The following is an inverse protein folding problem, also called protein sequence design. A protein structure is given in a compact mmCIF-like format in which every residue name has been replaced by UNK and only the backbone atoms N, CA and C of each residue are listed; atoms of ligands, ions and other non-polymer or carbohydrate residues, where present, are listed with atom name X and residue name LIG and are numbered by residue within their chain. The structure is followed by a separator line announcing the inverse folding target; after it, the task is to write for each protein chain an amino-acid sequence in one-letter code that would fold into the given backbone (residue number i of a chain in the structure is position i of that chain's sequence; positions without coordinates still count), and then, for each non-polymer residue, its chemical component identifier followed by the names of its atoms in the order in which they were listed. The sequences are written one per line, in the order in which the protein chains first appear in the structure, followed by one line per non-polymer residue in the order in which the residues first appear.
data_IF_147513956425
#
_entry.id   IF_147513956425
#
_cell.length_a   1.000
_cell.length_b   1.000
_cell.length_c   1.000
_cell.angle_alpha   90.00
_cell.angle_beta   90.00
_cell.angle_gamma   90.00
#
_symmetry.space_group_name_H-M   'P 1'
#
loop_
_entity.id
_entity.type
_entity.pdbx_description
1 polymer ?
#
# COMPACT_ATOMS: atom_id res chain seq x y z
N UNK A 1 -33.19 -16.78 0.99
CA UNK A 1 -31.87 -16.87 0.21
C UNK A 1 -30.82 -15.59 0.53
N UNK A 2 -30.02 -16.04 0.79
CA UNK A 2 -28.84 -14.93 0.71
C UNK A 2 -28.51 -14.12 -0.25
N UNK A 3 -28.31 -12.89 -0.35
CA UNK A 3 -27.77 -11.96 -1.38
C UNK A 3 -26.14 -12.67 -1.59
N UNK A 4 -26.07 -13.23 -3.18
CA UNK A 4 -25.09 -14.16 -3.82
C UNK A 4 -24.49 -12.69 -4.41
N UNK A 5 -25.13 -11.10 -3.79
CA UNK A 5 -23.66 -10.37 -4.94
C UNK A 5 -22.94 -10.56 -5.01
N UNK A 6 -22.09 -11.30 -3.19
CA UNK A 6 -20.61 -10.76 -2.97
C UNK A 6 -19.80 -12.28 -2.75
N UNK A 7 -20.44 -13.22 -3.33
CA UNK A 7 -19.82 -14.85 -3.21
C UNK A 7 -19.10 -15.26 -4.44
N UNK A 8 -17.64 -15.49 -4.04
CA UNK A 8 -16.38 -15.19 -5.05
C UNK A 8 -17.22 -16.54 -6.05
N UNK A 9 -16.27 -15.92 -7.68
CA UNK A 9 -17.00 -16.37 -8.64
C UNK A 9 -16.66 -17.99 -8.67
N UNK A 10 -16.08 -18.65 -8.27
CA UNK A 10 -15.90 -19.99 -8.03
C UNK A 10 -17.11 -21.00 -6.86
N UNK A 11 -17.36 -20.42 -6.30
CA UNK A 11 -19.05 -20.69 -5.05
C UNK A 11 -19.96 -20.01 -5.88
N UNK A 12 -20.06 -18.87 -6.82
CA UNK A 12 -21.20 -18.56 -7.74
C UNK A 12 -21.39 -19.26 -8.73
N UNK A 13 -20.28 -20.08 -9.33
CA UNK A 13 -20.11 -21.11 -10.54
C UNK A 13 -20.33 -22.66 -9.63
N UNK A 14 -19.85 -23.36 -8.07
CA UNK A 14 -20.22 -23.91 -7.65
C UNK A 14 -21.83 -24.23 -7.25
N UNK A 15 -22.45 -22.86 -7.13
CA UNK A 15 -23.90 -22.93 -6.82
C UNK A 15 -24.56 -23.41 -8.20
N UNK A 16 -24.32 -22.66 -8.89
CA UNK A 16 -25.04 -22.67 -10.18
C UNK A 16 -24.90 -24.31 -10.97
N UNK A 17 -23.54 -25.06 -10.73
CA UNK A 17 -23.83 -26.28 -10.79
C UNK A 17 -24.76 -27.18 -9.90
N UNK A 18 -24.71 -26.94 -8.84
CA UNK A 18 -25.69 -27.52 -7.71
C UNK A 18 -27.22 -27.36 -8.30
N UNK A 19 -27.26 -26.15 -8.50
CA UNK A 19 -28.64 -25.57 -8.76
C UNK A 19 -29.05 -26.38 -10.50
N UNK A 20 -28.49 -26.70 -11.51
CA UNK A 20 -28.55 -27.21 -12.59
C UNK A 20 -29.07 -28.62 -12.06
N UNK A 21 -27.83 -29.32 -11.03
CA UNK A 21 -27.93 -30.69 -10.62
C UNK A 21 -28.80 -30.68 -9.83
N UNK A 22 -30.16 -30.08 -8.77
CA UNK A 22 -30.80 -30.37 -8.40
C UNK A 22 -32.47 -30.55 -9.54
N UNK A 23 -32.25 -30.01 -10.17
CA UNK A 23 -33.55 -29.86 -11.26
C UNK A 23 -33.73 -30.66 -12.17
N UNK A 24 -32.70 -31.46 -12.39
CA UNK A 24 -33.04 -32.92 -13.28
C UNK A 24 -33.16 -34.45 -12.55
N UNK A 25 -34.56 -34.71 -12.90
CA UNK A 25 -34.95 -36.73 -12.53
C UNK A 25 -34.00 -37.55 -13.01
N UNK A 26 -33.26 -37.59 -13.34
CA UNK A 26 -32.28 -38.10 -13.84
C UNK A 26 -30.77 -38.58 -13.32
N UNK A 27 -30.84 -37.20 -11.96
CA UNK A 27 -29.41 -37.06 -11.15
C UNK A 27 -29.08 -38.07 -10.10
N UNK A 28 -27.69 -38.91 -10.61
CA UNK A 28 -27.31 -39.58 -8.90
C UNK A 28 -26.92 -38.95 -8.49
N UNK A 29 -27.73 -38.52 -6.94
CA UNK A 29 -28.17 -38.47 -5.61
C UNK A 29 -25.99 -38.66 -4.89
N UNK A 30 -25.95 -39.70 -5.45
CA UNK A 30 -24.21 -39.79 -4.61
C UNK A 30 -23.04 -38.97 -5.68
N UNK A 31 -23.71 -38.16 -6.52
CA UNK A 31 -22.71 -37.59 -7.10
C UNK A 31 -22.89 -35.85 -6.81
N UNK A 32 -24.13 -35.80 -6.27
CA UNK A 32 -24.61 -34.24 -5.73
C UNK A 32 -24.15 -34.40 -4.31
N UNK A 33 -24.25 -35.37 -3.36
CA UNK A 33 -23.68 -36.24 -2.35
C UNK A 33 -22.10 -35.59 -2.27
N UNK A 34 -21.43 -35.87 -3.78
CA UNK A 34 -19.58 -36.09 -3.83
C UNK A 34 -19.35 -34.09 -4.02
N UNK A 35 -20.58 -33.49 -4.75
CA UNK A 35 -19.98 -32.04 -5.16
C UNK A 35 -20.47 -31.32 -3.77
N UNK A 36 -21.14 -31.52 -3.02
CA UNK A 36 -21.40 -31.04 -1.63
C UNK A 36 -20.56 -31.18 -0.60
N UNK A 37 -19.67 -32.68 -0.60
CA UNK A 37 -18.80 -32.71 0.36
C UNK A 37 -17.81 -32.64 -0.13
N UNK A 38 -17.10 -31.54 -1.13
CA UNK A 38 -16.19 -31.02 -1.82
C UNK A 38 -16.60 -29.92 -2.23
N UNK A 39 -16.87 -28.47 -1.58
CA UNK A 39 -16.57 -27.66 -2.18
C UNK A 39 -15.59 -27.33 -2.61
N UNK A 40 -15.39 -26.59 -3.95
CA UNK A 40 -14.21 -25.76 -4.31
C UNK A 40 -13.43 -25.27 -3.13
N UNK A 41 -12.14 -25.85 -3.14
CA UNK A 41 -10.88 -25.30 -2.42
C UNK A 41 -10.30 -24.25 -2.86
N UNK A 42 -11.11 -23.50 -2.55
CA UNK A 42 -10.11 -21.93 -2.96
C UNK A 42 -8.88 -21.93 -3.52
N UNK A 43 -8.67 -22.00 -4.63
CA UNK A 43 -7.00 -22.21 -5.26
C UNK A 43 -6.11 -21.52 -4.07
N UNK A 44 -4.81 -22.65 -3.55
CA UNK A 44 -4.47 -21.87 -2.60
C UNK A 44 -3.14 -20.73 -3.75
N UNK A 45 -3.67 -19.54 -3.23
CA UNK A 45 -3.16 -18.01 -3.79
C UNK A 45 -1.34 -18.40 -3.22
N UNK A 46 -0.58 -18.95 -3.57
CA UNK A 46 0.82 -18.80 -2.89
C UNK A 46 1.19 -17.09 -2.33
N UNK A 47 1.44 -17.20 -1.07
CA UNK A 47 2.05 -15.54 -1.14
C UNK A 47 2.88 -15.57 -0.93
N UNK A 48 3.84 -14.25 -0.99
CA UNK A 48 5.47 -14.01 -1.07
C UNK A 48 5.93 -12.98 -0.11
N UNK A 49 6.85 -12.90 0.66
CA UNK A 49 7.43 -11.60 0.95
C UNK A 49 7.70 -10.52 0.05
N UNK A 50 7.23 -9.04 0.28
CA UNK A 50 7.88 -8.03 -0.48
C UNK A 50 9.37 -8.00 -0.07
N UNK A 51 9.21 -8.29 1.01
CA UNK A 51 11.17 -8.22 1.32
C UNK A 51 12.00 -9.03 0.18
N UNK A 52 11.60 -10.29 -0.32
CA UNK A 52 12.04 -11.14 -1.18
C UNK A 52 12.31 -10.41 -2.71
N UNK A 53 12.00 -9.07 -2.73
CA UNK A 53 11.67 -8.54 -4.05
C UNK A 53 13.30 -7.66 -4.11
N UNK A 54 13.62 -7.43 -5.40
CA UNK A 54 14.50 -6.53 -5.25
C UNK A 54 13.94 -5.53 -5.98
N UNK A 55 14.34 -4.06 -5.77
CA UNK A 55 14.12 -2.78 -6.80
C UNK A 55 13.25 -2.85 -7.85
N UNK A 56 13.98 -3.83 -8.87
CA UNK A 56 13.76 -3.99 -10.07
C UNK A 56 12.52 -4.59 -10.16
N UNK A 57 12.76 -6.01 -9.39
CA UNK A 57 11.25 -6.75 -9.40
C UNK A 57 10.03 -5.78 -9.12
N UNK A 58 10.18 -4.81 -8.32
CA UNK A 58 8.99 -3.78 -7.90
C UNK A 58 8.56 -2.83 -8.86
N UNK A 59 9.61 -2.41 -9.17
CA UNK A 59 9.39 -1.81 -10.52
C UNK A 59 8.47 -2.17 -11.69
N UNK A 60 9.28 -3.28 -12.18
CA UNK A 60 8.66 -3.96 -13.16
C UNK A 60 7.29 -4.44 -13.07
N UNK A 61 7.09 -4.83 -11.95
CA UNK A 61 5.97 -5.59 -11.52
C UNK A 61 4.25 -4.48 -10.84
N UNK A 62 5.22 -3.17 -10.08
CA UNK A 62 4.22 -2.23 -10.36
C UNK A 62 3.96 -1.27 -11.68
N UNK A 63 4.73 -1.25 -12.61
CA UNK A 63 4.97 -0.41 -13.93
C UNK A 63 5.65 0.94 -13.23
N UNK A 64 6.34 0.77 -12.33
CA UNK A 64 6.90 2.12 -11.94
C UNK A 64 8.31 2.38 -12.71
N UNK A 65 8.77 3.60 -12.74
CA UNK A 65 9.60 4.54 -13.50
C UNK A 65 10.34 4.59 -12.69
N UNK A 66 11.77 5.43 -12.19
CA UNK A 66 12.59 6.57 -11.45
C UNK A 66 12.80 7.41 -12.28
N UNK A 67 12.61 8.44 -11.64
CA UNK A 67 12.24 9.84 -12.02
C UNK A 67 13.70 10.28 -12.06
N UNK A 68 14.27 10.57 -13.60
CA UNK A 68 15.85 11.34 -13.39
C UNK A 68 15.55 12.71 -13.08
N UNK A 69 16.43 13.34 -12.51
CA UNK A 69 16.88 14.48 -12.40
C UNK A 69 16.02 14.78 -10.76
N UNK A 70 16.34 16.65 -10.78
CA UNK A 70 15.52 16.80 -9.67
C UNK A 70 14.10 17.13 -9.51
N UNK A 71 13.36 17.22 -8.32
CA UNK A 71 12.46 17.84 -8.24
C UNK A 71 11.87 18.91 -7.38
N UNK A 72 11.07 19.50 -7.60
CA UNK A 72 10.69 20.67 -6.82
C UNK A 72 10.74 20.53 -5.17
N UNK A 73 10.37 19.05 -4.74
CA UNK A 73 10.10 18.91 -3.45
C UNK A 73 11.16 18.34 -2.68
N UNK A 74 12.68 18.35 -3.51
CA UNK A 74 13.51 17.74 -2.94
C UNK A 74 14.73 18.83 -2.52
N UNK A 75 14.28 20.20 -2.75
CA UNK A 75 14.87 21.07 -1.79
C UNK A 75 13.80 21.43 -0.58
N UNK A 76 14.47 21.26 1.01
CA UNK A 76 13.60 21.85 1.78
C UNK A 76 13.42 23.25 1.61
N UNK A 77 12.04 24.00 2.14
CA UNK A 77 11.91 24.74 1.96
C UNK A 77 11.01 25.08 3.68
N UNK A 78 11.49 26.31 4.64
CA UNK A 78 11.06 26.61 5.82
C UNK A 78 9.75 26.95 5.68
N UNK A 79 9.41 25.45 6.12
CA UNK A 79 7.86 25.36 6.87
C UNK A 79 7.65 25.64 8.08
N UNK A 80 8.12 24.95 9.10
CA UNK A 80 8.47 25.08 10.50
C UNK A 80 9.76 25.32 11.27
N UNK A 81 10.05 25.69 12.35
CA UNK A 81 11.37 25.61 13.08
C UNK A 81 10.86 24.58 13.86
N UNK A 82 11.98 23.65 14.29
CA UNK A 82 12.02 22.87 15.60
C UNK A 82 12.22 24.34 16.68
N UNK A 83 11.22 23.75 17.99
CA UNK A 83 11.55 24.68 18.97
C UNK A 83 13.16 24.26 19.93
N UNK A 84 13.23 25.27 20.79
CA UNK A 84 14.78 24.82 21.40
C UNK A 84 14.98 24.08 22.52
N UNK A 85 13.04 23.63 23.08
CA UNK A 85 13.05 22.66 24.02
C UNK A 85 13.24 20.91 23.15
N UNK A 86 12.75 21.26 21.88
CA UNK A 86 12.80 19.72 21.35
C UNK A 86 14.32 19.43 20.79
N UNK A 87 15.12 20.61 20.08
CA UNK A 87 16.12 20.17 20.26
C UNK A 87 17.04 19.77 21.10
N UNK A 88 16.87 20.26 22.50
CA UNK A 88 17.46 19.88 23.73
C UNK A 88 17.26 18.38 24.10
N UNK A 89 15.65 18.12 24.02
CA UNK A 89 15.51 17.01 23.74
C UNK A 89 16.08 15.69 22.96
N UNK A 90 16.15 16.13 21.97
CA UNK A 90 17.19 14.99 20.42
C UNK A 90 18.48 15.36 20.94
N UNK A 91 18.85 15.87 21.51
CA UNK A 91 20.57 16.26 22.05
C UNK A 91 20.70 14.75 23.57
N UNK A 92 19.71 15.14 24.60
CA UNK A 92 20.10 14.71 25.79
C UNK A 92 19.53 13.14 25.40
N UNK A 93 18.59 12.66 24.50
CA UNK A 93 17.75 11.93 24.03
C UNK A 93 19.15 10.80 23.23
N UNK A 94 19.91 12.05 22.24
CA UNK A 94 21.26 10.82 21.67
C UNK A 94 22.46 10.51 22.82
N UNK A 95 22.20 11.68 23.87
CA UNK A 95 23.61 11.34 24.83
C UNK A 95 23.22 10.32 25.60
N UNK A 96 21.89 10.18 25.98
CA UNK A 96 21.42 8.94 26.96
C UNK A 96 21.33 7.46 26.11
N UNK A 97 21.20 7.55 24.95
CA UNK A 97 21.34 6.45 24.31
C UNK A 97 22.33 6.10 23.47
N UNK A 98 23.76 7.20 23.48
CA UNK A 98 24.64 6.50 23.00
C UNK A 98 25.73 5.39 23.06
N UNK A 99 25.96 5.79 24.19
CA UNK A 99 26.54 4.21 24.79
C UNK A 99 25.87 2.96 24.32
N UNK A 100 24.52 2.81 23.91
CA UNK A 100 24.23 1.82 23.88
C UNK A 100 24.02 1.20 22.24
N UNK A 101 24.05 0.34 21.92
CA UNK A 101 24.05 -0.19 19.90
C UNK A 101 22.83 0.60 19.59
N UNK A 102 22.79 1.15 18.53
CA UNK A 102 21.80 0.91 17.69
C UNK A 102 20.76 0.12 17.60
N UNK A 103 19.43 0.60 18.13
CA UNK A 103 18.34 -0.44 17.85
C UNK A 103 17.10 0.04 17.12
N UNK A 104 16.43 -0.48 16.88
CA UNK A 104 15.41 -0.24 15.76
C UNK A 104 14.20 0.68 16.75
N UNK A 105 13.97 0.43 17.74
CA UNK A 105 13.16 1.06 18.83
C UNK A 105 13.68 2.21 19.18
N UNK A 106 15.35 2.61 19.37
CA UNK A 106 15.79 3.60 19.33
C UNK A 106 15.30 5.02 18.21
N UNK A 107 15.53 4.22 17.24
CA UNK A 107 15.36 5.28 15.68
C UNK A 107 13.68 5.22 15.64
N UNK A 108 12.56 4.57 16.08
CA UNK A 108 11.17 4.71 16.19
C UNK A 108 11.30 5.51 16.85
N UNK A 109 11.29 5.52 18.11
CA UNK A 109 11.36 6.61 19.13
C UNK A 109 11.56 8.08 18.70
N UNK A 110 12.03 8.97 18.36
CA UNK A 110 12.91 9.12 18.07
C UNK A 110 12.07 10.22 16.79
N UNK A 111 12.19 9.41 15.55
CA UNK A 111 10.89 9.43 14.78
C UNK A 111 10.17 10.12 14.90
N UNK A 112 9.53 9.35 16.01
CA UNK A 112 7.66 8.98 16.46
C UNK A 112 7.80 10.73 17.22
N UNK A 113 8.93 11.17 18.28
CA UNK A 113 8.63 12.41 18.58
C UNK A 113 8.92 13.23 17.35
N UNK A 114 9.82 13.03 16.25
CA UNK A 114 9.83 14.51 15.55
C UNK A 114 8.84 14.26 14.66
N UNK A 115 7.39 13.19 14.46
CA UNK A 115 6.71 13.37 13.56
C UNK A 115 5.70 14.33 14.12
N UNK A 116 5.45 14.08 15.66
CA UNK A 116 4.37 14.69 16.63
C UNK A 116 4.90 16.28 16.41
N UNK A 117 6.39 16.36 17.09
CA UNK A 117 6.69 18.35 16.50
C UNK A 117 6.75 18.51 15.63
N UNK A 118 6.45 17.91 14.43
CA UNK A 118 6.09 18.28 13.43
C UNK A 118 4.93 19.04 12.95
N UNK A 119 3.82 17.79 13.34
CA UNK A 119 2.40 17.97 13.19
C UNK A 119 1.87 18.93 14.31
N UNK A 120 2.61 19.16 15.45
CA UNK A 120 1.72 20.04 16.14
C UNK A 120 2.14 21.56 15.85
N UNK A 121 3.49 21.84 15.09
CA UNK A 121 3.98 22.80 14.76
C UNK A 121 3.19 23.04 13.05
N UNK A 122 2.82 22.35 12.12
CA UNK A 122 2.09 22.29 11.17
C UNK A 122 0.45 23.12 11.72
N UNK A 123 0.16 22.31 12.83
CA UNK A 123 -1.37 22.72 13.26
C UNK A 123 -1.24 23.92 13.92
N UNK A 124 -0.24 24.11 14.90
CA UNK A 124 -0.02 25.69 15.21
C UNK A 124 0.09 27.28 14.61
N UNK A 125 0.29 26.50 13.16
CA UNK A 125 0.34 27.79 12.20
C UNK A 125 -1.10 27.48 11.24
N UNK A 126 -1.74 26.90 11.62
CA UNK A 126 -3.22 26.51 10.71
C UNK A 126 -3.20 26.31 9.46
N UNK A 127 -2.01 24.98 9.24
CA UNK A 127 -1.73 24.49 7.72
C UNK A 127 -2.78 23.07 7.79
N UNK A 128 -2.97 22.41 9.12
CA UNK A 128 -4.04 21.30 9.11
C UNK A 128 -5.10 21.97 9.99
N UNK A 129 -6.35 20.93 9.14
CA UNK A 129 -7.76 21.24 10.04
C UNK A 129 -7.93 20.84 10.96
N UNK A 130 -8.90 21.36 11.83
CA UNK A 130 -9.25 20.64 13.18
C UNK A 130 -9.55 19.61 13.42
N UNK A 131 -10.43 19.01 11.96
CA UNK A 131 -11.19 17.88 11.50
C UNK A 131 -10.85 16.63 11.44
N UNK A 132 -9.50 16.62 10.78
CA UNK A 132 -9.43 14.98 10.92
C UNK A 132 -8.19 14.85 11.49
N UNK A 133 -8.42 14.19 12.41
CA UNK A 133 -7.52 13.20 13.12
C UNK A 133 -5.92 12.82 12.43
N UNK A 134 -4.89 12.99 12.31
CA UNK A 134 -4.03 12.12 12.03
C UNK A 134 -3.25 10.67 12.99
N UNK A 135 -3.65 10.23 12.05
CA UNK A 135 -3.24 8.99 13.04
C UNK A 135 -2.09 8.17 12.81
N UNK A 136 -1.38 8.18 13.59
CA UNK A 136 0.42 7.59 13.70
C UNK A 136 -0.19 5.95 13.59
N UNK A 137 -0.23 5.09 12.34
CA UNK A 137 -0.41 4.34 12.37
C UNK A 137 0.87 3.14 12.96
N UNK A 138 1.03 2.37 13.40
CA UNK A 138 2.20 1.40 13.78
C UNK A 138 1.96 0.36 13.21
N UNK A 139 3.30 -0.11 12.31
CA UNK A 139 3.19 -1.50 11.51
C UNK A 139 2.16 -1.50 10.90
N UNK A 140 1.60 -1.42 9.76
CA UNK A 140 0.43 -2.27 8.56
C UNK A 140 0.91 -3.32 7.57
N UNK A 141 0.58 -4.64 7.63
CA UNK A 141 1.70 -5.25 6.82
C UNK A 141 -0.56 -5.03 5.53
N UNK A 142 0.23 -4.91 4.78
CA UNK A 142 -0.60 -4.77 3.75
C UNK A 142 -0.76 -5.94 2.42
N UNK A 143 -1.63 -6.75 2.16
CA UNK A 143 -1.64 -7.92 0.86
C UNK A 143 -2.02 -7.17 -0.40
N UNK A 144 -1.25 -7.56 -1.33
CA UNK A 144 -2.02 -6.78 -2.75
C UNK A 144 -1.99 -8.55 -3.68
N UNK A 145 -2.34 -8.32 -4.92
CA UNK A 145 -2.70 -9.40 -5.55
C UNK A 145 -4.20 -9.67 -5.80
N UNK A 146 -4.51 -11.05 -6.73
CA UNK A 146 -3.68 -11.65 -7.22
C UNK A 146 -2.90 -11.31 -7.98
N UNK A 147 -0.85 -11.62 -8.47
CA UNK A 147 -0.39 -11.63 -9.56
C UNK A 147 0.10 -12.49 -9.84
N UNK A 148 0.76 -12.23 -11.33
CA UNK A 148 1.67 -13.63 -11.67
C UNK A 148 3.20 -13.16 -11.12
N UNK A 149 3.45 -14.41 -10.71
CA UNK A 149 4.61 -14.43 -10.33
C UNK A 149 5.22 -15.56 -10.80
N UNK A 150 6.62 -15.96 -11.32
CA UNK A 150 7.21 -16.91 -11.81
C UNK A 150 5.62 -18.31 -12.58
N UNK A 151 5.01 -17.89 -13.28
CA UNK A 151 3.74 -18.82 -13.80
C UNK A 151 2.77 -18.59 -12.62
N UNK A 152 3.05 -18.67 -11.86
CA UNK A 152 1.96 -19.04 -10.42
C UNK A 152 1.34 -17.48 -10.37
N UNK A 153 -0.19 -17.66 -10.12
CA UNK A 153 -0.83 -16.36 -9.05
C UNK A 153 -0.38 -16.25 -7.57
N UNK A 154 -0.05 -15.40 -7.36
CA UNK A 154 0.42 -15.07 -5.86
C UNK A 154 -0.06 -13.83 -5.02
N UNK A 155 -0.23 -13.93 -3.52
CA UNK A 155 -0.15 -12.59 -3.48
C UNK A 155 1.20 -12.44 -2.39
N UNK A 156 1.25 -10.72 -2.84
CA UNK A 156 2.45 -9.93 -2.33
C UNK A 156 2.39 -9.20 -1.04
N UNK A 157 3.09 -9.66 0.11
CA UNK A 157 2.57 -9.15 1.65
C UNK A 157 3.80 -8.52 2.27
N UNK A 158 3.87 -7.25 2.30
CA UNK A 158 4.99 -6.34 2.64
C UNK A 158 4.54 -5.70 4.09
N UNK A 159 5.62 -5.11 4.08
CA UNK A 159 5.89 -4.44 5.70
C UNK A 159 5.60 -3.04 5.37
N UNK A 160 6.24 -2.12 6.50
CA UNK A 160 6.52 -0.62 5.50
C UNK A 160 8.18 -1.01 4.84
N UNK A 161 8.05 -0.99 3.77
CA UNK A 161 8.91 -0.70 2.73
C UNK A 161 8.72 0.06 1.46
N UNK A 162 9.15 -0.09 0.15
CA UNK A 162 9.06 0.56 -1.08
C UNK A 162 8.07 -0.13 -2.12
N UNK A 163 8.06 -1.51 -1.83
CA UNK A 163 6.96 -2.22 -1.69
C UNK A 163 5.81 -1.79 -1.36
N UNK A 164 5.19 -1.81 -0.46
CA UNK A 164 4.25 -0.98 0.66
C UNK A 164 3.80 0.54 -0.15
N UNK A 165 5.11 1.47 -0.58
CA UNK A 165 4.63 2.46 -1.10
C UNK A 165 3.60 2.17 -2.78
N UNK A 166 4.44 1.12 -3.22
CA UNK A 166 3.87 0.66 -4.65
C UNK A 166 2.62 0.22 -4.54
N UNK A 167 2.19 -0.94 -3.42
CA UNK A 167 0.68 -1.21 -3.42
C UNK A 167 -0.33 -0.91 -2.82
N UNK A 168 0.34 0.83 -1.87
CA UNK A 168 -0.47 1.96 -1.42
C UNK A 168 -1.13 2.59 -2.73
N UNK A 169 -0.35 2.70 -3.89
CA UNK A 169 -0.91 3.46 -5.15
C UNK A 169 -1.78 2.50 -5.77
N UNK A 170 -0.89 1.37 -6.07
CA UNK A 170 -1.65 0.67 -6.93
C UNK A 170 -3.05 0.36 -5.94
N UNK A 171 -3.52 -0.06 -4.87
CA UNK A 171 -4.76 0.32 -4.11
C UNK A 171 -5.52 0.92 -4.54
N UNK A 172 -4.98 2.68 -4.49
CA UNK A 172 -5.74 4.09 -4.44
C UNK A 172 -5.58 3.81 -6.38
N UNK A 173 -5.25 3.71 -6.75
CA UNK A 173 -5.49 3.72 -8.33
C UNK A 173 -6.55 2.48 -8.73
N UNK A 174 -6.81 1.58 -8.04
CA UNK A 174 -7.76 0.35 -8.33
C UNK A 174 -9.10 0.88 -7.74
N UNK A 175 -8.56 1.96 -6.84
CA UNK A 175 -10.02 2.23 -6.23
C UNK A 175 -10.73 3.52 -6.98
N UNK A 176 -10.34 4.11 -8.17
CA UNK A 176 -10.43 5.09 -9.49
C UNK A 176 -9.88 6.56 -8.27
N UNK A 177 -9.40 6.46 -6.93
CA UNK A 177 -8.31 8.24 -6.35
C UNK A 177 -8.15 8.65 -7.78
N UNK A 178 -8.64 9.96 -7.67
CA UNK A 178 -8.05 11.21 -8.37
C UNK A 178 -6.73 11.16 -8.28
N UNK A 179 -5.83 11.40 -6.90
CA UNK A 179 -4.69 11.45 -6.36
C UNK A 179 -4.33 10.24 -5.92
N UNK A 180 -3.50 9.63 -6.55
CA UNK A 180 -2.82 7.94 -5.94
C UNK A 180 -1.14 8.28 -5.95
N UNK A 181 -0.71 9.46 -5.67
CA UNK A 181 0.64 9.61 -5.13
C UNK A 181 0.77 9.44 -3.56
N UNK A 182 1.98 8.51 -3.20
CA UNK A 182 2.60 8.00 -2.33
C UNK A 182 3.60 8.82 -1.68
N UNK A 183 3.72 9.39 -0.40
CA UNK A 183 4.81 9.49 0.30
C UNK A 183 5.28 9.07 1.32
N UNK A 184 7.05 8.43 1.27
CA UNK A 184 7.68 7.62 2.70
C UNK A 184 8.42 7.77 2.96
N UNK A 185 9.19 7.15 3.54
CA UNK A 185 10.55 7.81 4.24
C UNK A 185 11.34 6.22 4.41
N UNK A 186 12.54 6.24 4.89
CA UNK A 186 13.21 4.97 5.10
C UNK A 186 14.59 5.62 6.16
N UNK A 187 14.47 5.05 7.19
CA UNK A 187 16.08 5.94 8.22
C UNK A 187 16.18 5.10 8.69
N UNK A 188 18.02 5.13 9.36
CA UNK A 188 18.26 4.73 10.37
C UNK A 188 18.55 5.38 11.83
N UNK A 189 17.45 7.04 11.43
CA UNK A 189 17.83 8.03 12.44
C UNK A 189 19.06 9.03 12.08
N UNK A 190 20.24 8.60 11.19
CA UNK A 190 21.25 9.38 10.80
C UNK A 190 20.95 10.10 9.54
N UNK A 191 20.68 9.02 8.47
CA UNK A 191 19.94 8.70 7.50
C UNK A 191 18.15 9.23 6.68
N UNK A 192 18.29 9.50 6.62
CA UNK A 192 16.52 9.99 6.01
C UNK A 192 16.92 9.73 4.14
N UNK A 193 15.88 8.92 4.13
CA UNK A 193 15.62 8.93 2.38
C UNK A 193 14.49 9.03 2.09
N UNK A 194 14.09 10.34 1.74
CA UNK A 194 12.43 10.56 1.45
C UNK A 194 12.11 9.93 -0.09
N UNK A 195 11.28 9.74 -0.19
CA UNK A 195 10.15 8.66 -1.55
C UNK A 195 9.43 9.64 -1.45
N UNK A 196 9.09 9.79 -2.91
CA UNK A 196 7.64 9.91 -3.65
C UNK A 196 7.47 9.34 -4.75
N UNK A 197 6.58 8.95 -4.73
CA UNK A 197 5.78 7.70 -5.87
C UNK A 197 4.60 8.52 -6.59
N UNK A 198 4.65 9.43 -7.50
CA UNK A 198 3.94 10.39 -8.13
C UNK A 198 2.09 9.42 -9.10
N UNK A 199 1.55 9.94 -9.54
CA UNK A 199 0.34 9.62 -9.75
C UNK A 199 0.56 8.97 -11.33
N UNK A 200 1.55 9.14 -12.33
CA UNK A 200 2.07 8.73 -13.37
C UNK A 200 2.79 6.90 -12.96
N UNK A 201 3.11 6.99 -11.52
CA UNK A 201 4.00 5.83 -11.49
C UNK A 201 5.38 5.72 -11.69
N UNK A 202 5.81 7.28 -11.65
CA UNK A 202 7.37 7.77 -11.56
C UNK A 202 7.59 7.69 -9.88
N UNK A 203 8.24 7.47 -9.20
CA UNK A 203 9.39 7.65 -8.42
C UNK A 203 10.67 8.10 -8.09
N UNK A 204 10.52 9.30 -6.92
CA UNK A 204 12.05 9.49 -7.15
C UNK A 204 12.28 9.71 -5.48
N UNK A 205 13.47 9.87 -5.36
CA UNK A 205 14.08 9.85 -3.70
C UNK A 205 15.44 10.99 -3.57
N UNK A 206 15.36 11.34 -2.54
CA UNK A 206 16.26 12.70 -2.11
C UNK A 206 16.94 12.02 -0.76
N UNK A 207 17.90 12.22 -0.39
CA UNK A 207 18.82 11.58 1.00
C UNK A 207 19.25 12.54 1.74
N UNK A 208 18.90 13.08 2.68
CA UNK A 208 19.74 13.92 3.86
C UNK A 208 20.47 13.08 4.67
N UNK A 209 21.16 13.32 5.54
CA UNK A 209 21.42 13.06 7.14
C UNK A 209 21.85 14.20 7.77
N UNK A 210 21.36 13.82 9.27
CA UNK A 210 21.32 14.70 10.31
C UNK A 210 22.86 15.22 10.58
N UNK A 211 23.89 15.17 10.06
CA UNK A 211 25.17 15.70 11.23
C UNK A 211 25.28 16.29 9.26
N UNK A 212 24.95 16.32 7.95
CA UNK A 212 25.02 16.79 7.08
C UNK A 212 24.67 18.26 6.61
N UNK A 213 23.20 18.15 7.05
CA UNK A 213 22.40 19.11 6.17
C UNK A 213 21.54 19.08 7.61
N UNK A 214 21.82 18.38 9.15
CA UNK A 214 20.99 19.35 10.26
C UNK A 214 18.91 18.74 10.34
N UNK A 215 18.44 19.00 11.51
CA UNK A 215 17.58 18.24 11.29
C UNK A 215 16.36 19.46 11.11
N UNK A 216 16.78 20.78 11.07
CA UNK A 216 15.76 21.59 9.89
C UNK A 216 15.25 20.82 8.52
N UNK A 217 16.91 20.77 8.02
CA UNK A 217 15.87 20.26 6.62
C UNK A 217 15.12 18.98 6.48
N UNK A 218 15.63 18.26 7.31
CA UNK A 218 14.90 17.14 7.58
C UNK A 218 13.39 17.59 7.88
N UNK A 219 13.41 17.93 9.23
CA UNK A 219 12.20 18.62 9.44
C UNK A 219 11.04 19.36 8.66
N UNK A 220 11.53 19.96 7.86
CA UNK A 220 11.17 20.89 7.17
C UNK A 220 10.67 19.39 5.32
N UNK A 221 11.58 18.78 5.13
CA UNK A 221 10.61 18.09 4.22
C UNK A 221 9.67 17.16 4.25
N UNK A 222 9.89 16.26 6.30
CA UNK A 222 8.40 15.81 6.93
C UNK A 222 7.28 16.69 7.12
N UNK A 223 7.64 17.88 6.95
CA UNK A 223 6.45 18.86 7.10
C UNK A 223 5.91 18.91 5.70
N UNK A 224 6.89 18.70 4.78
CA UNK A 224 5.96 18.85 3.44
C UNK A 224 5.32 18.06 3.15
N UNK A 225 5.58 16.72 3.32
CA UNK A 225 5.28 15.37 3.17
C UNK A 225 4.03 15.21 3.80
N UNK A 226 3.88 15.83 5.31
CA UNK A 226 2.52 15.34 6.19
C UNK A 226 1.57 16.54 5.08
N UNK A 227 1.80 17.71 4.89
CA UNK A 227 0.78 18.70 4.26
C UNK A 227 0.28 17.89 3.10
N UNK A 228 1.30 17.10 2.14
CA UNK A 228 0.58 16.64 1.08
C UNK A 228 0.10 15.30 0.95
N UNK A 229 0.19 14.61 2.18
CA UNK A 229 -0.29 13.31 2.69
C UNK A 229 -2.03 14.23 3.08
N UNK A 230 -2.00 15.02 3.76
CA UNK A 230 -3.27 15.43 4.30
C UNK A 230 -4.06 16.13 3.12
N UNK A 231 -3.58 16.46 2.06
CA UNK A 231 -4.30 16.64 0.78
C UNK A 231 -4.57 15.80 0.33
N UNK A 232 -3.94 14.83 -0.06
CA UNK A 232 -4.15 13.53 -0.83
C UNK A 232 -5.51 12.90 0.00
N UNK A 233 -5.37 12.50 1.37
CA UNK A 233 -6.26 12.52 2.23
C UNK A 233 -7.81 12.95 1.70
N UNK A 234 -7.32 14.37 1.27
CA UNK A 234 -8.71 15.24 1.74
C UNK A 234 -9.55 15.22 0.30
N UNK A 235 -9.45 14.36 -0.62
CA UNK A 235 -10.00 13.88 -1.96
C UNK A 235 -11.17 13.07 -1.83
N UNK A 236 -11.79 13.52 -2.49
CA UNK A 236 -13.61 13.66 -2.35
C UNK A 236 -14.38 11.91 -2.22
N UNK A 237 -13.06 11.28 -2.80
CA UNK A 237 -13.64 9.73 -2.77
C UNK A 237 -13.11 9.24 -1.87
N UNK A 238 -12.50 9.43 -0.47
CA UNK A 238 -12.08 8.63 0.43
C UNK A 238 -13.76 9.17 1.66
N UNK A 239 -14.59 9.58 1.38
CA UNK A 239 -15.47 9.89 2.44
C UNK A 239 -16.87 8.87 1.69
N UNK A 240 -16.65 8.36 0.80
CA UNK A 240 -17.97 7.66 0.23
C UNK A 240 -17.89 6.08 0.37
N UNK A 241 -16.55 5.26 0.64
CA UNK A 241 -16.16 4.08 0.85
C UNK A 241 -15.80 3.89 1.97
N UNK A 242 -15.46 4.44 3.09
CA UNK A 242 -14.90 4.07 4.58
C UNK A 242 -15.73 3.18 5.18
N UNK A 243 -16.78 3.06 4.89
CA UNK A 243 -18.00 2.33 5.42
C UNK A 243 -18.01 0.52 5.06
N UNK A 244 -17.11 0.24 4.22
CA UNK A 244 -17.24 -1.09 3.80
C UNK A 244 -15.66 -1.55 3.84
N UNK A 245 -15.81 -2.45 4.68
CA UNK A 245 -14.63 -3.57 5.37
C UNK A 245 -13.46 -3.63 4.41
N UNK A 246 -12.10 -3.42 4.69
CA UNK A 246 -10.94 -3.61 4.03
C UNK A 246 -10.48 -4.61 3.27
N UNK A 247 -11.72 -5.27 2.31
CA UNK A 247 -11.66 -6.28 1.18
C UNK A 247 -10.63 -5.49 -0.24
N UNK A 248 -9.74 -5.98 -0.29
CA UNK A 248 -8.77 -5.22 -1.33
C UNK A 248 -9.66 -5.21 -2.92
N UNK A 249 -9.39 -4.47 -3.79
CA UNK A 249 -10.50 -3.85 -4.78
C UNK A 249 -10.29 -5.02 -5.68
N UNK A 250 -11.90 -5.51 -5.96
CA UNK A 250 -12.12 -6.33 -6.41
C UNK A 250 -11.81 -6.25 -8.11
N UNK A 251 -10.82 -6.82 -8.83
CA UNK A 251 -10.49 -6.26 -10.16
C UNK A 251 -11.79 -6.46 -11.00
N UNK A 252 -11.76 -5.89 -12.01
CA UNK A 252 -12.92 -5.39 -12.92
C UNK A 252 -12.87 -7.17 -14.02
N UNK A 253 -13.52 -8.35 -13.66
CA UNK A 253 -13.87 -9.34 -14.21
C UNK A 253 -13.18 -9.17 -15.79
N UNK A 254 -11.72 -10.16 -15.36
CA UNK A 254 -11.28 -10.74 -16.77
C UNK A 254 -12.80 -11.13 -17.53
N UNK A 255 -12.44 -10.31 -18.84
CA UNK A 255 -14.12 -11.04 -19.95
C UNK A 255 -13.61 -12.17 -20.57
N UNK A 256 -14.13 -12.86 -19.80
CA UNK A 256 -13.47 -14.70 -20.36
C UNK A 256 -14.35 -15.17 -21.88
N UNK A 257 -15.66 -14.26 -22.16
CA UNK A 257 -15.38 -14.13 -23.50
C UNK A 257 -13.97 -14.29 -24.69
N UNK A 258 -13.07 -13.72 -24.36
CA UNK A 258 -11.61 -13.57 -25.05
C UNK A 258 -10.82 -14.32 -24.94
N UNK A 259 -11.17 -15.62 -24.28
CA UNK A 259 -10.64 -16.65 -23.97
C UNK A 259 -11.58 -17.78 -24.58
N UNK A 260 -12.56 -17.59 -24.66
CA UNK A 260 -13.24 -18.93 -25.19
C UNK A 260 -13.56 -18.71 -26.88
N UNK A 261 -13.20 -17.87 -27.51
CA UNK A 261 -13.27 -17.63 -29.14
C UNK A 261 -11.82 -18.13 -29.84
N UNK A 262 -11.46 -18.67 -29.21
CA UNK A 262 -10.51 -19.89 -30.09
C UNK A 262 -10.56 -21.04 -30.35
N UNK A 263 -10.91 -20.76 -32.31
CA UNK A 263 -12.01 -21.98 -32.91
C UNK A 263 -10.71 -23.25 -32.87
N UNK A 264 -10.53 -24.36 -32.24
CA UNK A 264 -10.06 -25.10 -32.31
C UNK A 264 -10.67 -26.18 -33.61
N UNK A 265 -9.99 -26.87 -34.27
CA UNK A 265 -10.81 -27.38 -35.47
C UNK A 265 -11.71 -27.14 -36.61
N UNK A 266 -10.52 -26.72 -37.72
CA UNK A 266 -10.83 -27.06 -38.60
C UNK A 266 -9.73 -28.01 -39.39
N UNK A 267 -10.54 -29.50 -39.22
CA UNK A 267 -9.66 -30.44 -39.88
C UNK A 267 -10.62 -30.94 -41.09
N UNK A 268 -9.94 -31.10 -41.95
CA UNK A 268 -11.17 -31.71 -43.85
C UNK A 268 -10.81 -30.49 -44.98
N UNK A 269 -9.39 -30.99 -45.71
CA UNK A 269 -9.40 -31.53 -46.42
C UNK A 269 -7.85 -32.24 -47.02
#
# INVERSE_FOLDING_TARGET
MPSLSNTPKAWKSWWGTLNKLSDRSDIDKDRLKECIKKPPQQAEISTFAAADMTPTDVNEFFGLIELSGWEAWHFARPLIALTPEFETWLNTFQELTTPSKPTEARTRCKVDALLIAVYEGLKARGWLEDGRKVTLQFETALEWGPIPCQNKLSKCVSKADYTYMAMVQASRKARGQTDSAVWGALTDGQWFFFFRLNNGGQWSCVAYSVRRDGWAVITNIIAFMILRGHETAASPLRSSLSSISSRAPRIPSLNIAAVLDEPMFAAGH
#
